data_IF_060703761720
#
_entry.id   IF_060703761720
#
_cell.length_a   1.000
_cell.length_b   1.000
_cell.length_c   1.000
_cell.angle_alpha   90.00
_cell.angle_beta   90.00
_cell.angle_gamma   90.00
#
_symmetry.space_group_name_H-M   'P 1'
#
loop_
_entity.id
_entity.type
_entity.pdbx_description
1 polymer ?
#
# COMPACT_ATOMS: atom_id res chain seq x y z
N UNK A 1 5.07 -17.72 12.53
CA UNK A 1 4.79 -17.67 11.37
C UNK A 1 4.88 -16.14 10.80
N UNK A 2 6.07 -15.91 9.77
CA UNK A 2 6.18 -14.63 9.18
C UNK A 2 4.89 -14.25 8.37
N UNK A 3 3.77 -13.04 8.96
CA UNK A 3 2.90 -12.57 8.09
C UNK A 3 3.88 -11.58 7.38
N UNK A 4 3.07 -12.18 5.77
CA UNK A 4 3.63 -10.86 4.96
C UNK A 4 2.36 -9.93 4.53
N UNK A 5 2.78 -9.02 4.08
CA UNK A 5 1.45 -7.68 3.81
C UNK A 5 2.12 -7.56 2.36
N UNK A 6 0.66 -7.14 1.08
CA UNK A 6 1.02 -7.19 0.07
C UNK A 6 0.42 -5.63 0.20
N UNK A 7 0.64 -4.60 -0.66
CA UNK A 7 -0.08 -3.61 -1.02
C UNK A 7 -0.25 -3.05 -2.03
N UNK A 8 -1.51 -2.71 -2.57
CA UNK A 8 -1.87 -2.26 -3.92
C UNK A 8 -1.58 -0.49 -3.89
N UNK A 9 -0.32 -0.33 -5.07
CA UNK A 9 0.05 0.80 -5.60
C UNK A 9 -0.89 1.98 -5.96
N UNK A 10 -1.66 2.93 -5.93
CA UNK A 10 -2.60 3.87 -6.25
C UNK A 10 -1.89 4.85 -6.88
N UNK A 11 -3.18 5.24 -7.92
CA UNK A 11 -3.11 6.41 -8.64
C UNK A 11 -3.02 8.11 -7.72
N UNK A 12 -1.97 8.36 -7.51
CA UNK A 12 -2.17 9.89 -6.69
C UNK A 12 -3.34 10.94 -7.12
N UNK A 13 -3.86 11.00 -7.82
CA UNK A 13 -5.07 11.87 -8.47
C UNK A 13 -6.31 10.87 -8.55
N UNK A 14 -6.85 9.34 -8.62
CA UNK A 14 -8.15 9.14 -9.21
C UNK A 14 -8.37 7.70 -8.11
N UNK A 15 -6.82 7.81 -7.26
CA UNK A 15 -7.16 6.26 -6.79
C UNK A 15 -7.16 5.18 -7.21
N UNK A 16 -7.20 5.20 -8.60
CA UNK A 16 -7.06 3.96 -9.58
C UNK A 16 -5.91 2.96 -9.61
N UNK A 17 -6.24 1.51 -9.22
CA UNK A 17 -4.42 0.78 -9.07
C UNK A 17 -3.75 1.44 -10.43
N UNK A 18 -2.48 1.29 -10.18
CA UNK A 18 -1.42 1.35 -11.02
C UNK A 18 -1.09 0.17 -11.85
N UNK A 19 -1.20 0.25 -13.35
CA UNK A 19 -0.80 -0.62 -13.65
C UNK A 19 0.50 -1.08 -14.24
N UNK A 20 1.13 -1.55 -14.13
CA UNK A 20 3.00 -1.52 -14.36
C UNK A 20 3.05 -2.99 -15.19
N UNK A 21 4.26 -2.68 -15.93
CA UNK A 21 4.54 -3.93 -17.11
C UNK A 21 5.25 -4.75 -16.31
N UNK A 22 4.76 -6.16 -16.64
CA UNK A 22 5.83 -7.33 -15.39
C UNK A 22 7.46 -7.45 -16.18
N UNK A 23 7.72 -7.22 -14.96
CA UNK A 23 8.89 -7.61 -14.99
C UNK A 23 10.03 -6.15 -15.16
N UNK A 24 8.94 -4.58 -15.19
CA UNK A 24 9.92 -3.52 -15.42
C UNK A 24 10.05 -3.02 -14.29
N UNK A 25 11.08 -2.54 -13.91
CA UNK A 25 11.63 -1.70 -12.73
C UNK A 25 11.73 -0.58 -12.66
N UNK A 26 11.64 -0.21 -11.55
CA UNK A 26 11.51 1.69 -11.54
C UNK A 26 12.16 2.08 -10.35
N UNK A 27 12.65 2.90 -10.81
CA UNK A 27 13.40 3.77 -9.88
C UNK A 27 13.38 5.52 -9.41
N UNK A 28 14.12 5.73 -8.38
CA UNK A 28 13.68 7.46 -7.99
C UNK A 28 13.72 8.03 -9.16
N UNK A 29 12.89 8.83 -9.11
CA UNK A 29 12.13 9.87 -10.48
C UNK A 29 11.94 9.60 -11.81
N UNK A 30 11.50 8.52 -11.71
CA UNK A 30 10.76 7.32 -13.01
C UNK A 30 9.12 8.23 -12.59
N UNK A 31 8.05 8.28 -13.65
CA UNK A 31 6.86 8.61 -13.61
C UNK A 31 6.54 7.77 -14.07
N UNK A 32 4.96 7.15 -13.42
CA UNK A 32 4.17 6.09 -13.59
C UNK A 32 3.01 6.35 -14.54
N UNK A 33 2.18 6.14 -15.58
CA UNK A 33 1.36 6.99 -16.25
C UNK A 33 -0.04 5.95 -15.37
N UNK A 34 -0.84 6.67 -15.20
CA UNK A 34 -1.83 6.06 -15.17
C UNK A 34 -3.37 5.69 -16.28
N UNK A 35 -3.18 4.62 -16.54
CA UNK A 35 -3.51 4.03 -17.33
C UNK A 35 -5.82 4.36 -17.68
N UNK A 36 -6.09 4.86 -16.63
CA UNK A 36 -7.56 5.53 -15.82
C UNK A 36 -7.57 7.02 -16.22
N UNK A 37 -6.99 7.98 -15.91
CA UNK A 37 -7.04 9.14 -16.09
C UNK A 37 -6.23 9.81 -16.79
N UNK A 38 -4.51 9.15 -16.89
CA UNK A 38 -3.86 9.68 -17.90
C UNK A 38 -2.98 10.24 -17.23
N UNK A 39 -2.82 10.67 -15.87
CA UNK A 39 -1.83 11.22 -14.79
C UNK A 39 -0.79 10.81 -14.91
N UNK A 40 0.51 11.68 -14.88
CA UNK A 40 1.91 10.99 -14.70
C UNK A 40 2.02 11.10 -13.12
N UNK A 41 2.51 9.71 -12.82
CA UNK A 41 2.73 9.78 -10.62
C UNK A 41 3.73 9.62 -10.53
N UNK A 42 4.48 10.12 -9.94
CA UNK A 42 5.95 10.28 -9.95
C UNK A 42 6.02 8.87 -8.35
N UNK A 43 7.13 8.27 -8.87
CA UNK A 43 7.21 6.81 -8.29
C UNK A 43 7.78 7.46 -7.11
N UNK A 44 8.09 8.39 -6.31
CA UNK A 44 8.84 7.95 -5.01
C UNK A 44 7.59 8.46 -4.37
N UNK A 45 7.06 9.31 -4.67
CA UNK A 45 5.24 9.49 -4.34
C UNK A 45 4.85 8.47 -4.08
N UNK A 46 4.66 7.71 -4.82
CA UNK A 46 3.67 6.41 -4.78
C UNK A 46 4.63 5.58 -3.68
N UNK A 47 5.59 5.27 -3.73
CA UNK A 47 6.21 4.29 -2.77
C UNK A 47 5.72 5.13 -1.30
N UNK A 48 6.10 6.43 -1.00
CA UNK A 48 5.80 7.09 0.22
C UNK A 48 4.82 6.61 0.80
N UNK A 49 3.38 7.12 0.03
CA UNK A 49 2.28 6.90 0.18
C UNK A 49 1.69 5.17 0.50
N UNK A 50 2.34 4.11 -0.32
CA UNK A 50 2.02 2.88 0.13
C UNK A 50 3.06 1.99 1.39
N UNK A 51 3.97 3.16 1.37
CA UNK A 51 4.61 2.65 3.00
C UNK A 51 4.45 3.32 4.50
N UNK A 52 3.33 4.49 3.90
CA UNK A 52 2.11 4.86 5.35
C UNK A 52 1.43 4.11 5.07
N UNK A 53 0.53 3.59 3.93
CA UNK A 53 -0.53 2.27 3.95
C UNK A 53 -0.41 1.22 4.64
N UNK A 54 0.81 0.85 4.46
CA UNK A 54 1.26 -0.23 5.03
C UNK A 54 1.73 -0.57 6.64
N UNK A 55 2.20 0.23 6.94
CA UNK A 55 2.47 0.85 8.38
C UNK A 55 0.46 0.80 9.24
N UNK A 56 0.12 1.84 8.42
CA UNK A 56 -1.27 2.03 9.16
C UNK A 56 -1.78 0.17 8.70
N UNK A 57 -1.73 -1.02 8.19
CA UNK A 57 -1.87 -1.73 7.84
C UNK A 57 -1.88 -2.79 8.78
N UNK A 58 -0.78 -3.00 8.88
CA UNK A 58 0.29 -3.47 9.97
C UNK A 58 -0.55 -3.07 11.68
N UNK A 59 -0.99 -2.18 11.97
CA UNK A 59 -0.94 -1.58 13.24
C UNK A 59 -2.54 -1.78 13.55
N UNK A 60 -3.35 -1.66 12.38
CA UNK A 60 -4.89 -1.83 12.79
C UNK A 60 -4.83 -3.78 12.64
N UNK A 61 -4.23 -4.13 12.13
CA UNK A 61 -4.34 -5.32 12.44
C UNK A 61 -3.67 -5.90 13.92
N UNK A 62 -2.35 -5.34 14.38
CA UNK A 62 -2.48 -5.68 15.96
C UNK A 62 -3.17 -5.06 16.89
N UNK A 63 -3.67 -4.28 16.60
CA UNK A 63 -5.03 -3.43 17.54
C UNK A 63 -5.95 -4.66 17.90
N UNK A 64 -6.60 -5.44 16.42
CA UNK A 64 -7.69 -6.21 16.09
C UNK A 64 -7.08 -7.36 16.98
N UNK A 65 -5.45 -8.02 17.02
CA UNK A 65 -5.16 -9.14 17.41
C UNK A 65 -5.42 -9.17 19.20
N UNK A 66 -5.13 -8.06 19.38
CA UNK A 66 -4.98 -7.28 21.14
C UNK A 66 -6.35 -7.12 21.18
N UNK A 67 -6.99 -6.24 20.70
CA UNK A 67 -8.27 -6.48 21.39
C UNK A 67 -9.44 -7.54 21.51
N UNK A 68 -8.91 -8.81 20.30
CA UNK A 68 -9.46 -10.34 20.30
C UNK A 68 -8.74 -11.16 21.68
N UNK A 69 -7.41 -10.82 21.81
CA UNK A 69 -6.97 -11.38 22.85
C UNK A 69 -7.35 -11.05 24.58
N UNK A 70 -7.34 -10.05 24.66
CA UNK A 70 -7.88 -8.97 25.28
C UNK A 70 -9.86 -9.59 25.80
N UNK A 71 -10.34 -9.67 24.59
CA UNK A 71 -12.02 -10.07 24.77
C UNK A 71 -11.99 -11.61 25.61
N UNK A 72 -10.94 -12.45 24.92
CA UNK A 72 -10.79 -13.79 24.96
C UNK A 72 -10.35 -13.89 26.66
N UNK A 73 -9.62 -13.20 26.97
CA UNK A 73 -8.97 -13.10 28.90
C UNK A 73 -10.57 -13.08 29.80
N UNK A 74 -11.29 -11.93 29.21
CA UNK A 74 -12.28 -11.35 30.42
C UNK A 74 -13.50 -12.08 30.00
N UNK A 75 -13.62 -13.42 29.34
CA UNK A 75 -14.33 -14.40 29.03
C UNK A 75 -14.45 -15.57 30.00
#
# INVERSE_FOLDING_TARGET
MDKNYTIEVVCLFCDAALKVEEGKEYQSGDMIECSECGESNDYDSVLDIAEEKGVELAKNELEKELKSTFKNLFK
#
